data_IF_552425215927
#
_entry.id   IF_552425215927
#
_cell.length_a   1.000
_cell.length_b   1.000
_cell.length_c   1.000
_cell.angle_alpha   90.00
_cell.angle_beta   90.00
_cell.angle_gamma   90.00
#
_symmetry.space_group_name_H-M   'P 1'
#
loop_
_entity.id
_entity.type
_entity.pdbx_description
1 polymer ?
#
# COMPACT_ATOMS: atom_id res chain seq x y z
N UNK A 1 -6.36 -5.53 19.57
CA UNK A 1 -5.01 -4.87 19.58
C UNK A 1 -5.29 -3.83 20.31
N UNK A 2 -4.26 -3.45 21.17
CA UNK A 2 -3.89 -1.87 21.43
C UNK A 2 -2.93 -1.39 20.44
N UNK A 3 -3.60 -0.60 19.57
CA UNK A 3 -2.43 0.00 18.96
C UNK A 3 -1.26 0.72 19.22
N UNK A 4 -1.63 1.68 20.35
CA UNK A 4 -0.45 2.32 20.30
C UNK A 4 0.57 1.89 21.68
N UNK A 5 0.27 0.25 21.81
CA UNK A 5 1.55 -0.04 22.14
C UNK A 5 2.51 -0.77 20.94
N UNK A 6 2.50 -0.20 19.84
CA UNK A 6 3.11 -0.80 18.67
C UNK A 6 3.61 0.86 18.30
N UNK A 7 3.33 1.98 18.98
CA UNK A 7 3.76 3.04 18.38
C UNK A 7 5.23 3.32 18.16
N UNK A 8 5.99 3.70 16.86
CA UNK A 8 7.27 4.10 17.09
C UNK A 8 7.21 5.53 15.93
N UNK A 9 8.69 5.86 16.71
CA UNK A 9 9.11 7.42 16.27
C UNK A 9 8.59 8.11 16.72
N UNK A 10 8.74 9.36 16.36
CA UNK A 10 8.41 10.83 16.65
C UNK A 10 7.24 11.21 16.30
N UNK A 11 6.46 10.78 14.70
CA UNK A 11 5.04 10.81 14.83
C UNK A 11 4.07 9.92 15.15
N UNK A 12 3.41 10.45 16.06
CA UNK A 12 2.20 9.52 16.98
C UNK A 12 1.61 9.25 16.47
N UNK A 13 1.47 9.31 15.25
CA UNK A 13 0.30 8.56 14.21
C UNK A 13 1.12 7.49 13.04
N UNK A 14 2.39 6.89 13.30
CA UNK A 14 2.83 5.75 13.48
C UNK A 14 2.95 4.61 13.68
N UNK A 15 2.19 3.30 13.72
CA UNK A 15 2.70 2.41 14.04
C UNK A 15 2.79 0.76 13.15
N UNK A 16 4.08 0.04 14.41
CA UNK A 16 4.37 -1.18 13.75
C UNK A 16 4.72 -2.07 14.30
N UNK A 17 4.13 -3.03 13.89
CA UNK A 17 3.80 -4.48 14.06
C UNK A 17 4.23 -5.60 13.35
N UNK A 18 5.91 -5.99 13.54
CA UNK A 18 6.75 -7.00 13.46
C UNK A 18 5.82 -8.63 13.42
N UNK A 19 6.25 -9.38 12.56
CA UNK A 19 5.23 -10.80 12.50
C UNK A 19 4.02 -10.62 12.94
N UNK A 20 3.28 -9.61 12.46
CA UNK A 20 1.88 -9.27 12.09
C UNK A 20 0.98 -10.79 11.34
N UNK A 21 1.59 -11.06 10.50
CA UNK A 21 1.40 -13.01 10.06
C UNK A 21 2.58 -14.08 10.55
N UNK A 22 1.62 -15.33 10.79
CA UNK A 22 3.16 -16.08 10.65
C UNK A 22 3.72 -16.47 9.80
N UNK A 23 4.92 -17.11 8.91
CA UNK A 23 5.73 -17.45 8.07
C UNK A 23 4.74 -18.59 6.96
N UNK A 24 3.43 -19.23 7.64
CA UNK A 24 2.63 -20.04 6.90
C UNK A 24 1.61 -18.98 6.36
N UNK A 25 1.37 -18.46 7.56
CA UNK A 25 0.24 -17.26 6.82
C UNK A 25 0.91 -16.41 5.58
N UNK A 26 2.01 -15.69 5.60
CA UNK A 26 2.07 -15.12 4.93
C UNK A 26 2.54 -16.12 3.58
N UNK A 27 3.41 -16.81 3.75
CA UNK A 27 3.23 -18.03 2.26
C UNK A 27 2.00 -18.42 1.59
N UNK A 28 1.02 -18.69 2.89
CA UNK A 28 -0.34 -19.07 2.13
C UNK A 28 -1.08 -17.68 1.07
N UNK A 29 -0.59 -17.05 1.46
CA UNK A 29 -1.36 -15.21 0.75
C UNK A 29 -0.48 -15.34 -0.20
N UNK A 30 0.91 -15.46 -0.04
CA UNK A 30 1.65 -15.17 -1.54
C UNK A 30 1.34 -16.44 -2.21
N UNK A 31 1.40 -17.69 -1.92
CA UNK A 31 0.21 -18.51 -2.91
C UNK A 31 -0.65 -17.95 -3.58
N UNK A 32 -1.37 -17.79 -2.98
CA UNK A 32 -3.06 -17.01 -4.13
C UNK A 32 -2.45 -16.40 -4.58
N UNK A 33 -1.63 -14.84 -4.37
CA UNK A 33 -1.33 -13.93 -5.33
C UNK A 33 -0.65 -14.52 -6.63
N UNK A 34 0.40 -15.81 -6.19
CA UNK A 34 0.88 -16.26 -7.64
C UNK A 34 -0.37 -16.89 -8.56
N UNK A 35 -0.94 -17.42 -7.93
CA UNK A 35 -2.33 -18.05 -8.37
C UNK A 35 -3.51 -17.02 -9.32
N UNK A 36 -2.93 -15.58 -8.95
CA UNK A 36 -4.20 -14.20 -9.46
C UNK A 36 -3.41 -14.47 -11.40
N UNK A 37 -4.52 -14.40 -12.20
CA UNK A 37 -4.25 -14.05 -13.59
C UNK A 37 -2.76 -12.97 -14.00
N UNK A 38 -2.37 -13.06 -14.75
CA UNK A 38 -1.19 -11.79 -15.04
C UNK A 38 -2.03 -10.44 -15.61
N UNK A 39 -3.41 -11.08 -16.50
CA UNK A 39 -4.44 -9.61 -16.65
C UNK A 39 -4.99 -9.14 -15.56
N UNK A 40 -4.94 -9.69 -14.37
CA UNK A 40 -4.91 -8.64 -13.15
C UNK A 40 -3.89 -7.85 -12.82
N UNK A 41 -2.96 -8.06 -13.54
CA UNK A 41 -2.29 -7.00 -12.65
C UNK A 41 -1.91 -5.95 -13.95
N UNK A 42 -2.18 -4.51 -13.56
CA UNK A 42 -1.82 -3.30 -14.21
C UNK A 42 -0.22 -2.93 -14.29
N UNK A 43 0.27 -3.01 -15.45
CA UNK A 43 1.99 -2.72 -15.57
C UNK A 43 1.93 -1.07 -15.53
N UNK A 44 2.43 -0.44 -14.26
CA UNK A 44 2.81 1.13 -14.03
C UNK A 44 3.91 0.84 -14.27
N UNK A 45 4.80 2.15 -14.69
CA UNK A 45 6.17 2.26 -14.63
C UNK A 45 7.36 1.46 -13.65
N UNK A 46 6.61 1.68 -12.85
CA UNK A 46 7.68 1.09 -11.34
C UNK A 46 7.47 -0.04 -10.52
N UNK A 47 6.51 -0.42 -10.88
CA UNK A 47 5.37 -1.70 -9.91
C UNK A 47 4.34 -2.34 -10.94
N UNK A 48 4.10 -3.03 -10.53
CA UNK A 48 2.75 -3.33 -10.69
C UNK A 48 1.46 -3.75 -10.01
N UNK A 49 0.13 -3.41 -9.99
CA UNK A 49 -0.59 -3.33 -9.38
C UNK A 49 -2.14 -3.60 -9.83
N UNK A 50 -2.62 -4.49 -8.32
CA UNK A 50 -4.19 -5.02 -8.61
C UNK A 50 -4.94 -4.10 -7.91
N UNK A 51 -6.06 -3.74 -7.87
CA UNK A 51 -6.61 -2.95 -7.34
C UNK A 51 -8.11 -3.72 -6.75
N UNK A 52 -8.62 -4.13 -5.81
CA UNK A 52 -10.09 -5.06 -5.09
C UNK A 52 -10.55 -4.17 -4.54
N UNK A 53 -12.07 -4.24 -4.71
CA UNK A 53 -12.92 -3.39 -3.89
C UNK A 53 -13.80 -2.46 -4.51
N UNK A 54 -13.01 -2.16 -5.40
CA UNK A 54 -13.49 -0.75 -6.24
C UNK A 54 -12.57 -0.30 -6.79
N UNK A 55 -13.50 0.41 -8.12
CA UNK A 55 -13.02 1.57 -8.93
C UNK A 55 -12.83 3.04 -8.41
N UNK A 56 -11.97 3.66 -7.66
CA UNK A 56 -12.29 5.21 -7.69
C UNK A 56 -12.68 6.13 -8.59
N UNK A 57 -13.26 7.00 -7.80
CA UNK A 57 -14.21 7.75 -8.94
C UNK A 57 -14.14 9.42 -8.57
N UNK A 58 -14.15 10.21 -9.32
CA UNK A 58 -14.18 11.58 -8.30
C UNK A 58 -15.72 12.09 -7.49
N UNK A 59 -16.63 11.05 -7.91
CA UNK A 59 -18.33 11.17 -6.90
C UNK A 59 -18.32 10.31 -5.95
N UNK A 60 -16.99 9.40 -5.85
CA UNK A 60 -16.87 8.24 -4.96
C UNK A 60 -16.22 7.09 -5.38
N UNK A 61 -16.20 5.69 -4.70
CA UNK A 61 -15.79 4.31 -5.24
C UNK A 61 -17.08 3.47 -6.20
N UNK A 62 -16.82 3.08 -7.07
CA UNK A 62 -17.85 1.88 -8.03
C UNK A 62 -17.23 0.77 -6.80
N UNK A 63 -17.91 -0.09 -6.26
CA UNK A 63 -17.96 -1.20 -5.94
C UNK A 63 -17.91 -2.33 -7.15
N UNK A 64 -17.09 -3.38 -6.69
CA UNK A 64 -16.55 -4.72 -7.32
C UNK A 64 -16.52 -5.64 -6.06
N UNK A 65 -15.72 -6.79 -6.74
CA UNK A 65 -15.76 -8.00 -5.91
C UNK A 65 -14.04 -8.05 -5.38
N UNK A 66 -14.14 -8.15 -4.02
CA UNK A 66 -12.75 -9.07 -3.38
C UNK A 66 -12.56 -10.43 -3.33
N UNK A 67 -11.50 -11.02 -3.63
CA UNK A 67 -10.60 -11.97 -3.56
C UNK A 67 -11.56 -12.57 -2.02
N UNK A 68 -11.43 -13.95 -1.71
CA UNK A 68 -12.02 -14.37 -0.42
C UNK A 68 -10.51 -14.61 0.51
N UNK A 69 -9.01 -14.33 -0.55
CA UNK A 69 -8.10 -14.58 0.58
C UNK A 69 -7.74 -13.25 1.15
N UNK A 70 -8.28 -11.94 0.16
CA UNK A 70 -8.20 -10.54 0.53
C UNK A 70 -8.91 -10.18 1.63
N UNK A 71 -10.28 -10.72 1.17
CA UNK A 71 -11.07 -10.49 2.45
C UNK A 71 -10.22 -10.92 3.71
N UNK A 72 -10.29 -12.41 3.53
CA UNK A 72 -9.40 -13.03 4.99
C UNK A 72 -8.76 -11.77 5.72
N UNK A 73 -7.84 -11.37 5.25
CA UNK A 73 -6.70 -10.25 5.31
C UNK A 73 -7.60 -8.66 6.27
N UNK A 74 -8.50 -8.65 5.04
CA UNK A 74 -9.68 -7.37 5.52
C UNK A 74 -9.97 -7.71 7.42
N UNK A 75 -10.25 -9.35 7.07
CA UNK A 75 -11.18 -9.73 8.86
C UNK A 75 -10.30 -9.91 9.47
N UNK A 76 -8.99 -9.94 9.11
CA UNK A 76 -7.76 -9.87 10.27
C UNK A 76 -7.75 -8.96 10.81
N UNK A 77 -7.32 -7.58 9.87
CA UNK A 77 -7.29 -6.67 10.49
C UNK A 77 -8.39 -5.41 11.20
N UNK A 78 -9.87 -5.99 10.92
CA UNK A 78 -10.81 -5.69 11.68
C UNK A 78 -10.82 -6.64 13.12
N UNK A 79 -10.56 -8.16 13.55
CA UNK A 79 -10.32 -8.67 14.26
C UNK A 79 -8.99 -8.23 14.84
N UNK A 80 -7.73 -7.89 14.69
CA UNK A 80 -7.02 -6.96 15.54
C UNK A 80 -7.08 -5.85 16.11
N UNK A 81 -8.52 -4.90 16.01
CA UNK A 81 -8.93 -4.15 16.30
C UNK A 81 -8.14 -2.53 15.56
N UNK A 82 -7.43 -3.12 14.21
CA UNK A 82 -6.70 -1.90 13.00
C UNK A 82 -7.89 -1.19 12.49
N UNK A 83 -9.35 -1.77 11.87
CA UNK A 83 -10.59 -0.92 12.02
C UNK A 83 -11.67 -1.40 12.71
N UNK A 84 -12.75 -0.64 12.90
CA UNK A 84 -14.21 -1.19 13.12
C UNK A 84 -14.69 -1.57 12.82
N UNK A 85 -15.94 -2.40 13.30
CA UNK A 85 -16.59 -3.22 12.60
C UNK A 85 -17.47 -2.47 11.52
N UNK A 86 -18.07 -1.19 11.80
CA UNK A 86 -18.81 -0.35 11.50
C UNK A 86 -17.67 0.27 10.35
N UNK A 87 -16.43 0.54 10.45
CA UNK A 87 -15.51 0.88 9.59
C UNK A 87 -14.64 -0.17 8.78
N UNK A 88 -15.40 -0.85 8.57
CA UNK A 88 -14.40 -2.47 8.29
C UNK A 88 -13.59 -1.52 6.30
N UNK A 89 -12.80 -1.88 6.29
CA UNK A 89 -11.63 -1.92 5.04
C UNK A 89 -12.73 -2.15 3.45
N UNK A 90 -12.96 -1.75 2.16
CA UNK A 90 -13.59 -2.00 1.41
C UNK A 90 -12.68 -1.94 0.71
N UNK A 91 -11.43 -1.51 -0.13
CA UNK A 91 -10.39 -1.50 -0.55
C UNK A 91 -9.09 -1.90 -0.41
N UNK A 92 -8.61 -2.64 -1.55
CA UNK A 92 -7.13 -3.47 -1.89
C UNK A 92 -6.31 -2.94 -2.51
N UNK A 93 -5.43 -2.31 -2.43
CA UNK A 93 -4.32 -2.50 -3.70
C UNK A 93 -2.90 -3.04 -3.24
N UNK A 94 -2.93 -4.15 -4.18
CA UNK A 94 -2.22 -5.17 -3.78
C UNK A 94 -0.76 -4.72 -5.07
N UNK A 95 0.24 -4.24 -4.33
CA UNK A 95 1.37 -3.79 -5.02
C UNK A 95 2.57 -4.99 -4.85
N UNK A 96 3.21 -5.08 -6.34
CA UNK A 96 4.48 -5.81 -6.49
C UNK A 96 5.40 -4.67 -6.76
N UNK A 97 6.48 -5.04 -6.40
CA UNK A 97 8.16 -4.07 -6.61
C UNK A 97 9.05 -5.18 -7.09
N UNK A 98 9.82 -5.34 -7.72
CA UNK A 98 11.31 -5.98 -8.10
C UNK A 98 12.12 -5.05 -7.07
N UNK A 99 13.25 -5.66 -7.65
CA UNK A 99 14.32 -4.88 -7.09
C UNK A 99 14.78 -3.82 -7.77
N UNK A 100 15.31 -2.24 -6.71
CA UNK A 100 15.35 -1.23 -7.21
C UNK A 100 13.82 -0.43 -7.67
N UNK A 101 12.48 -1.17 -7.75
CA UNK A 101 11.72 -0.47 -7.70
C UNK A 101 11.22 0.44 -6.62
N UNK A 102 9.73 1.10 -6.69
CA UNK A 102 9.54 1.52 -5.27
C UNK A 102 8.35 2.88 -5.97
N UNK A 103 7.89 3.56 -4.98
CA UNK A 103 6.41 4.27 -5.30
C UNK A 103 7.04 5.86 -5.41
N UNK A 104 6.80 6.93 -5.91
CA UNK A 104 6.75 8.59 -5.99
C UNK A 104 5.74 8.46 -4.69
N UNK A 105 7.11 9.91 -4.22
CA UNK A 105 6.10 10.39 -2.88
C UNK A 105 5.13 10.54 -3.29
N UNK A 106 3.82 10.40 -2.73
CA UNK A 106 2.07 11.16 -2.47
C UNK A 106 2.01 11.58 -1.33
N UNK A 107 0.55 11.72 -1.34
CA UNK A 107 -0.46 11.62 -0.58
C UNK A 107 -1.82 10.58 -0.85
N UNK A 108 -2.40 9.53 -0.07
CA UNK A 108 -3.49 9.34 -0.74
C UNK A 108 -5.12 9.84 -0.70
N UNK A 109 -5.11 11.12 -0.03
CA UNK A 109 -5.94 11.89 -0.93
C UNK A 109 -7.52 11.85 -0.10
N UNK A 110 -8.59 12.67 0.12
CA UNK A 110 -10.01 12.82 0.62
C UNK A 110 -10.66 11.43 0.86
N UNK A 111 -10.24 10.57 -0.21
CA UNK A 111 -11.54 9.35 -0.60
C UNK A 111 -11.74 8.84 0.67
N UNK A 112 -10.34 8.34 1.52
CA UNK A 112 -10.62 7.35 2.24
C UNK A 112 -10.74 7.87 3.51
N UNK A 113 -11.12 7.22 4.40
CA UNK A 113 -10.72 7.64 6.02
C UNK A 113 -9.10 7.75 6.56
N UNK A 114 -8.84 8.52 7.20
CA UNK A 114 -7.63 8.94 7.31
C UNK A 114 -6.85 7.93 8.08
N UNK A 115 -6.68 6.77 7.31
CA UNK A 115 -5.82 5.28 8.27
C UNK A 115 -5.59 4.54 6.77
N UNK A 116 -4.38 4.13 7.04
CA UNK A 116 -3.86 2.89 6.40
C UNK A 116 -3.23 2.04 6.83
N UNK A 117 -3.78 0.63 6.40
CA UNK A 117 -2.72 0.07 6.81
C UNK A 117 -2.13 -0.87 5.31
N UNK A 118 -0.97 -1.19 5.68
CA UNK A 118 -0.03 -1.69 4.55
C UNK A 118 0.40 -2.88 5.73
N UNK A 119 -0.11 -4.15 4.53
CA UNK A 119 0.77 -5.67 5.18
C UNK A 119 1.80 -5.98 4.06
N UNK A 120 2.87 -6.25 4.90
CA UNK A 120 4.30 -6.56 3.93
C UNK A 120 4.32 -8.09 3.69
N UNK A 121 4.86 -8.45 2.43
CA UNK A 121 5.07 -9.91 2.21
C UNK A 121 6.16 -9.84 1.28
N UNK A 122 6.76 -11.02 1.76
CA UNK A 122 8.12 -11.47 0.64
C UNK A 122 9.60 -10.70 0.69
N UNK A 123 9.35 -9.43 0.77
CA UNK A 123 11.26 -8.74 0.86
C UNK A 123 10.32 -7.60 1.97
N UNK A 124 11.97 -6.50 1.88
CA UNK A 124 12.16 -5.61 2.63
C UNK A 124 11.49 -4.46 1.91
N UNK A 125 10.79 -3.58 2.51
CA UNK A 125 11.22 -1.66 2.04
C UNK A 125 11.65 -0.96 3.21
N UNK A 126 12.34 0.43 2.66
CA UNK A 126 12.20 1.16 3.85
C UNK A 126 11.07 2.27 3.22
N UNK A 127 10.04 2.09 3.77
CA UNK A 127 8.63 3.78 3.86
C UNK A 127 9.20 4.58 4.38
N UNK A 128 9.28 5.81 3.42
CA UNK A 128 9.48 7.01 4.52
C UNK A 128 8.53 8.30 3.76
N UNK A 129 8.52 8.70 4.89
CA UNK A 129 7.52 10.29 5.38
C UNK A 129 8.45 11.64 5.54
N UNK A 130 7.64 12.48 4.29
CA UNK A 130 8.53 13.81 4.47
C UNK A 130 7.02 15.05 4.83
N UNK A 131 7.61 16.06 4.88
CA UNK A 131 6.85 16.90 5.84
C UNK A 131 6.16 17.65 4.20
N UNK A 132 7.11 17.86 3.28
CA UNK A 132 6.51 18.55 2.26
C UNK A 132 6.93 18.02 1.04
N UNK A 133 6.34 18.34 -0.18
CA UNK A 133 6.90 17.68 -1.67
C UNK A 133 8.13 18.84 -1.66
N UNK A 134 8.85 19.64 -1.20
CA UNK A 134 9.98 20.29 -1.56
C UNK A 134 11.12 19.04 -1.33
N UNK A 135 10.57 19.17 0.77
CA UNK A 135 11.67 18.24 1.49
C UNK A 135 11.87 16.63 0.92
N UNK A 136 10.57 16.13 -0.06
CA UNK A 136 10.98 15.24 -0.70
C UNK A 136 12.12 15.11 -1.87
N UNK A 137 12.33 16.23 -2.50
CA UNK A 137 12.97 16.25 -3.47
C UNK A 137 14.72 16.84 -2.59
N UNK A 138 15.10 17.58 -1.41
CA UNK A 138 15.60 17.38 -0.67
C UNK A 138 16.36 15.95 -0.11
N UNK A 139 15.34 15.18 0.15
CA UNK A 139 15.23 13.81 0.51
C UNK A 139 15.44 13.71 2.46
N UNK A 140 14.65 15.00 3.00
CA UNK A 140 14.82 15.44 4.24
C UNK A 140 13.84 14.29 4.80
N UNK A 141 13.82 13.26 4.88
CA UNK A 141 12.61 12.50 5.19
C UNK A 141 12.85 12.63 7.08
N UNK A 142 11.52 12.91 7.41
CA UNK A 142 11.20 13.29 8.79
C UNK A 142 11.11 12.01 9.37
N UNK A 143 10.51 10.94 9.26
CA UNK A 143 10.92 9.35 9.62
C UNK A 143 10.69 8.07 8.22
N UNK A 144 11.17 7.47 9.21
CA UNK A 144 10.97 6.08 7.57
C UNK A 144 10.61 4.78 8.75
N UNK A 145 10.31 3.79 8.37
CA UNK A 145 9.79 2.38 8.39
C UNK A 145 10.30 1.62 8.34
N UNK A 146 11.16 0.49 8.33
CA UNK A 146 11.92 -0.52 7.80
C UNK A 146 10.79 -1.52 7.67
N UNK A 147 9.81 -1.95 6.58
CA UNK A 147 8.75 -2.41 6.60
C UNK A 147 9.30 -4.28 5.66
N UNK A 148 9.37 -4.84 7.34
CA UNK A 148 10.03 -6.63 6.86
C UNK A 148 8.50 -7.47 6.71
N UNK A 149 9.20 -8.39 5.64
CA UNK A 149 8.01 -9.16 5.22
C UNK A 149 7.18 -9.79 6.95
N UNK A 150 5.42 -10.26 6.25
CA UNK A 150 5.64 -10.54 7.52
C UNK A 150 4.51 -9.56 8.39
N UNK A 151 4.69 -8.27 8.33
CA UNK A 151 4.54 -7.03 9.04
C UNK A 151 3.82 -6.09 8.53
N UNK A 152 3.59 -5.48 9.61
CA UNK A 152 1.48 -4.76 9.63
C UNK A 152 2.68 -3.12 9.96
N UNK A 153 2.39 -2.18 8.77
CA UNK A 153 2.66 -0.58 9.15
C UNK A 153 1.06 -0.29 9.29
N UNK A 154 0.69 0.33 10.23
CA UNK A 154 0.02 1.20 10.16
C UNK A 154 -0.27 2.81 10.34
N UNK A 155 -0.83 3.39 9.72
CA UNK A 155 -0.67 5.15 10.21
C UNK A 155 -1.84 5.95 9.64
N UNK A 156 -2.31 6.72 10.23
CA UNK A 156 -3.32 7.69 10.32
C UNK A 156 -3.26 8.40 10.83
N UNK A 157 -4.24 9.99 11.24
CA UNK A 157 -3.79 11.53 11.35
C UNK A 157 -3.34 12.01 10.56
N UNK A 158 -1.64 12.78 11.17
CA UNK A 158 -0.72 13.80 10.69
C UNK A 158 0.11 13.11 10.14
N UNK A 159 0.38 11.63 10.13
CA UNK A 159 1.30 10.98 8.91
C UNK A 159 0.29 10.58 7.53
N UNK A 160 -0.57 10.45 7.84
CA UNK A 160 -1.89 10.60 6.59
C UNK A 160 -1.84 12.01 5.82
N UNK A 161 -2.00 12.75 6.49
CA UNK A 161 -3.23 14.14 6.62
C UNK A 161 -1.77 15.24 5.63
N UNK A 162 -0.89 15.40 6.33
CA UNK A 162 -0.29 16.49 6.39
C UNK A 162 0.90 15.60 5.48
N UNK A 163 1.49 14.41 5.87
CA UNK A 163 3.01 13.49 5.27
C UNK A 163 2.61 13.10 3.58
N UNK A 164 3.85 13.56 3.03
CA UNK A 164 4.17 12.91 1.61
C UNK A 164 5.05 11.49 1.90
N UNK A 165 4.15 10.52 1.52
CA UNK A 165 5.11 9.16 2.32
C UNK A 165 5.18 8.40 0.85
N UNK A 166 6.03 7.46 0.53
CA UNK A 166 6.81 6.54 -0.65
C UNK A 166 7.93 5.66 -0.38
N UNK A 167 8.00 4.86 -1.05
CA UNK A 167 9.41 4.08 -1.02
C UNK A 167 10.47 4.64 -2.28
N UNK A 168 11.35 4.99 -1.72
CA UNK A 168 12.82 5.54 -2.76
C UNK A 168 13.09 4.56 -3.64
N UNK A 169 13.44 4.30 -5.13
CA UNK A 169 14.26 3.59 -5.75
C UNK A 169 15.10 3.82 -5.73
N UNK A 170 15.65 2.17 -5.27
CA UNK A 170 16.88 1.60 -5.12
C UNK A 170 16.91 -0.05 -4.57
N UNK A 171 18.50 -0.84 -4.75
CA UNK A 171 19.00 -1.53 -4.75
C UNK A 171 18.75 -2.31 -3.60
N UNK A 172 19.27 -1.49 -2.28
CA UNK A 172 19.31 -1.63 -1.08
C UNK A 172 18.61 -0.34 -0.24
N UNK A 173 18.11 -0.59 1.14
CA UNK A 173 18.18 0.60 1.71
C UNK A 173 18.73 0.83 2.86
N UNK A 174 19.54 2.13 3.63
CA UNK A 174 20.33 2.08 4.32
C UNK A 174 19.40 2.97 5.56
N UNK A 175 19.81 2.42 6.51
CA UNK A 175 19.03 2.69 7.92
C UNK A 175 20.04 4.12 8.52
N UNK A 176 18.98 4.51 8.22
CA UNK A 176 19.20 5.85 9.18
C UNK A 176 18.74 6.23 10.31
N UNK A 177 19.22 7.56 11.09
CA UNK A 177 18.55 7.83 12.25
C UNK A 177 17.01 8.70 12.48
N UNK A 178 16.30 8.39 11.56
CA UNK A 178 14.80 9.00 11.17
C UNK A 178 14.09 6.92 11.04
N UNK A 179 14.99 6.50 11.23
CA UNK A 179 14.41 4.98 10.99
C UNK A 179 13.62 4.53 12.67
N UNK A 180 12.65 4.69 12.44
CA UNK A 180 11.60 4.92 13.44
C UNK A 180 11.48 3.77 14.49
N UNK A 181 11.56 2.31 13.76
CA UNK A 181 11.43 0.84 14.38
C UNK A 181 12.40 0.41 14.64
N UNK A 182 13.84 0.27 14.56
CA UNK A 182 14.87 -0.58 15.22
C UNK A 182 14.55 -1.21 16.02
N UNK A 183 14.13 -0.79 17.23
CA UNK A 183 14.10 -1.13 18.25
C UNK A 183 13.36 -1.99 19.07
N UNK A 184 12.27 -2.77 17.60
CA UNK A 184 11.51 -3.88 18.22
C UNK A 184 12.10 -4.70 16.15
N UNK A 185 12.90 -4.23 16.04
CA UNK A 185 13.39 -5.08 14.66
C UNK A 185 14.91 -6.24 15.06
N UNK A 186 15.60 -6.25 16.47
CA UNK A 186 16.69 -6.54 16.74
C UNK A 186 17.90 -6.13 16.27
N UNK A 187 19.10 -6.51 17.26
CA UNK A 187 20.29 -6.38 17.23
C UNK A 187 20.39 -6.08 15.31
N UNK A 188 20.26 -6.82 14.56
CA UNK A 188 21.11 -6.85 12.81
C UNK A 188 20.83 -5.23 12.44
N UNK A 189 19.32 -4.70 13.15
CA UNK A 189 18.94 -3.22 12.43
C UNK A 189 19.45 -2.28 13.11
N UNK A 190 20.38 -1.43 12.63
CA UNK A 190 21.12 -0.57 13.53
C UNK A 190 21.93 0.28 12.16
N UNK A 191 21.37 1.92 12.66
CA UNK A 191 21.91 2.59 11.96
C UNK A 191 23.43 2.34 11.21
N UNK A 192 23.41 2.85 9.51
CA UNK A 192 24.46 2.39 8.77
C UNK A 192 24.02 1.06 8.14
N UNK A 193 23.46 0.31 8.75
CA UNK A 193 22.81 -1.18 7.97
C UNK A 193 22.79 -0.73 6.61
N UNK A 194 22.61 -1.62 5.32
CA UNK A 194 22.26 -1.82 4.33
C UNK A 194 21.54 -2.53 4.04
N UNK A 195 20.42 -2.61 3.59
CA UNK A 195 18.66 -3.78 3.70
C UNK A 195 18.94 -3.79 2.18
N UNK A 196 19.43 -5.06 2.19
CA UNK A 196 19.56 -5.51 0.22
C UNK A 196 17.90 -5.53 0.26
N UNK A 197 17.21 -4.91 -1.23
CA UNK A 197 16.17 -5.27 -1.60
C UNK A 197 15.96 -6.45 -2.51
N UNK A 198 14.56 -7.57 -2.45
CA UNK A 198 14.39 -8.27 -3.58
C UNK A 198 13.00 -8.15 -3.99
N UNK A 199 12.29 -8.64 -4.26
CA UNK A 199 10.95 -8.76 -5.23
C UNK A 199 9.83 -9.12 -3.04
N UNK A 200 9.36 -7.55 -3.89
CA UNK A 200 8.40 -7.34 -2.54
C UNK A 200 6.82 -6.99 -2.83
N UNK A 201 6.23 -7.56 -1.94
CA UNK A 201 4.23 -7.59 -2.36
C UNK A 201 4.39 -6.91 -0.76
N UNK A 202 2.99 -6.30 -1.19
CA UNK A 202 2.19 -5.47 -0.28
C UNK A 202 1.03 -5.39 -0.51
N UNK A 203 -0.17 -5.58 0.48
CA UNK A 203 -1.02 -5.14 0.77
C UNK A 203 -1.31 -3.85 1.27
N UNK A 204 -2.38 -2.90 0.68
CA UNK A 204 -2.77 -1.26 1.23
C UNK A 204 -4.12 -1.79 1.26
N UNK A 205 -4.35 -1.66 2.94
CA UNK A 205 -5.95 -2.15 2.93
C UNK A 205 -6.42 -0.50 3.30
N UNK A 206 -7.98 -0.26 3.16
CA UNK A 206 -8.48 1.45 3.37
C UNK A 206 -9.95 1.36 3.41
N UNK A 207 -10.58 2.53 3.98
CA UNK A 207 -11.70 2.47 3.79
C UNK A 207 -11.67 4.04 3.17
N UNK A 208 -12.37 3.21 1.89
CA UNK A 208 -13.50 4.29 1.01
C UNK A 208 -14.87 5.06 1.31
N UNK A 209 -14.70 6.78 1.91
CA UNK A 209 -15.81 7.31 2.38
C UNK A 209 -16.99 6.91 1.73
N UNK A 210 -17.28 7.19 0.35
CA UNK A 210 -18.15 7.72 0.24
C UNK A 210 -18.51 6.51 -1.23
N UNK A 211 -19.26 5.11 -1.21
CA UNK A 211 -19.38 4.44 -2.27
C UNK A 211 -20.92 5.18 -3.28
N UNK A 212 -20.61 4.87 -4.33
CA UNK A 212 -21.66 5.23 -5.35
C UNK A 212 -22.69 4.32 -5.62
N UNK A 213 -23.92 4.68 -5.09
CA UNK A 213 -25.00 3.37 -5.39
C UNK A 213 -24.72 3.33 -7.13
N UNK A 214 -24.94 1.88 -7.39
CA UNK A 214 -24.90 1.42 -8.20
C UNK A 214 -26.03 1.67 -9.17
N UNK A 215 -25.99 2.37 -10.34
CA UNK A 215 -26.74 1.37 -11.35
C UNK A 215 -26.93 0.18 -11.04
N UNK A 216 -27.71 -0.74 -11.22
CA UNK A 216 -27.96 -2.18 -11.59
C UNK A 216 -26.81 -2.73 -12.64
N UNK A 217 -26.24 -3.49 -11.95
CA UNK A 217 -25.38 -4.42 -12.87
C UNK A 217 -25.90 -4.99 -13.98
N UNK A 218 -25.85 -4.45 -15.20
CA UNK A 218 -26.43 -4.65 -16.17
C UNK A 218 -25.12 -5.04 -17.30
N UNK A 219 -24.41 -6.43 -17.36
CA UNK A 219 -24.04 -7.19 -17.54
C UNK A 219 -23.73 -7.33 -19.81
N UNK A 220 -23.84 -6.17 -20.04
CA UNK A 220 -23.41 -5.28 -21.32
C UNK A 220 -22.23 -5.75 -21.58
N UNK A 221 -22.01 -5.29 -22.63
CA UNK A 221 -20.84 -5.15 -23.43
C UNK A 221 -19.79 -3.93 -22.87
N UNK A 222 -21.15 -3.02 -22.82
CA UNK A 222 -21.02 -1.34 -22.84
C UNK A 222 -20.83 -0.90 -21.32
N UNK A 223 -20.67 -1.99 -20.34
CA UNK A 223 -20.60 -1.65 -19.20
C UNK A 223 -19.41 -2.19 -18.76
N UNK A 224 -18.72 -3.48 -19.01
CA UNK A 224 -17.66 -4.04 -19.35
C UNK A 224 -16.39 -2.83 -19.50
N UNK A 225 -16.83 -2.37 -21.03
CA UNK A 225 -16.28 -1.20 -21.73
C UNK A 225 -15.84 0.32 -20.94
N UNK A 226 -17.03 0.71 -20.38
CA UNK A 226 -16.80 1.64 -19.41
C UNK A 226 -16.19 1.59 -17.87
N UNK A 227 -16.21 0.08 -17.49
CA UNK A 227 -15.55 -0.12 -16.38
C UNK A 227 -13.97 -0.45 -16.15
N UNK A 228 -13.49 -0.83 -17.75
CA UNK A 228 -12.10 -1.10 -18.24
C UNK A 228 -11.80 0.68 -18.67
N UNK A 229 -12.63 1.26 -18.31
CA UNK A 229 -12.32 3.00 -19.14
C UNK A 229 -12.02 4.01 -17.33
N UNK A 230 -12.91 3.51 -16.98
CA UNK A 230 -12.78 4.00 -14.95
C UNK A 230 -11.49 3.49 -14.76
N UNK A 231 -11.27 2.19 -15.10
CA UNK A 231 -10.02 1.14 -14.01
C UNK A 231 -8.85 2.36 -14.59
N UNK A 232 -8.71 2.60 -15.94
CA UNK A 232 -8.02 3.28 -16.86
C UNK A 232 -7.51 4.39 -16.40
N UNK A 233 -8.55 5.43 -16.50
CA UNK A 233 -8.37 6.52 -15.85
C UNK A 233 -8.11 7.00 -14.58
N UNK A 234 -8.73 5.64 -13.36
CA UNK A 234 -8.03 5.92 -12.11
C UNK A 234 -6.71 5.57 -11.89
N UNK A 235 -5.99 4.83 -12.53
CA UNK A 235 -4.19 4.18 -12.81
C UNK A 235 -3.43 5.27 -13.56
N UNK A 236 -3.95 6.38 -13.86
CA UNK A 236 -3.66 7.37 -14.98
C UNK A 236 -3.45 8.77 -13.87
N UNK A 237 -4.67 8.20 -13.09
CA UNK A 237 -4.33 9.50 -12.36
C UNK A 237 -3.55 9.63 -10.84
N UNK A 238 -2.91 8.31 -10.41
CA UNK A 238 -1.74 8.42 -9.55
C UNK A 238 -0.54 8.22 -9.68
N UNK A 239 -0.35 9.35 -10.93
CA UNK A 239 0.87 9.95 -11.59
C UNK A 239 1.75 9.55 -12.13
N UNK A 240 1.37 8.37 -12.47
CA UNK A 240 2.49 7.61 -13.15
C UNK A 240 2.64 7.31 -14.84
N UNK A 241 1.58 7.72 -15.55
CA UNK A 241 2.16 7.77 -16.86
C UNK A 241 2.37 9.03 -17.56
N UNK A 242 4.00 9.08 -18.34
CA UNK A 242 3.81 9.95 -19.75
C UNK A 242 4.84 8.74 -20.30
N UNK A 243 4.36 8.83 -21.94
CA UNK A 243 5.28 7.80 -22.59
C UNK A 243 5.28 6.03 -22.84
N UNK A 244 3.93 5.80 -23.16
CA UNK A 244 3.52 4.79 -23.89
C UNK A 244 4.67 4.75 -25.00
N UNK A 245 5.42 3.99 -25.03
CA UNK A 245 6.25 3.84 -26.67
C UNK A 245 5.28 3.33 -27.38
N UNK A 246 5.45 3.94 -28.31
CA UNK A 246 4.35 3.73 -29.80
C UNK A 246 5.65 3.11 -30.50
N UNK A 247 5.18 2.04 -31.18
CA UNK A 247 6.31 1.30 -32.21
C UNK A 247 6.58 1.81 -33.03
N UNK A 248 7.39 2.27 -33.04
CA UNK A 248 8.84 2.55 -34.50
C UNK A 248 8.20 1.68 -35.47
N UNK A 249 7.59 2.85 -36.72
CA UNK A 249 7.66 2.22 -37.90
C UNK A 249 9.03 1.37 -38.54
#
# INVERSE_FOLDING_TARGET
>A
MELDKFRVGGLASLFYIPNFLTEEEGAAILRRVSMMPESSWANLKRRRLQNHGGTPHPDGMIPSEVPQFIHAVMDALVQAGVFKEEERPNHVLLNEYARGQGIAPHQDGPLYMPLVAILSLDGPALLQFWPSLHATKCGEAVASVLCLSNSLLVFNEEAYESHWHGIVERGADNIEHHTCNLHVLGDDYCVGTAVERGRRISLTVRRVLKIRDGEERILTQEAMEEEKRKERWWLSSRGEEHQIFQPSR
#
